data_IF_757697564342
#
_entry.id   IF_757697564342
#
_cell.length_a   1.000
_cell.length_b   1.000
_cell.length_c   1.000
_cell.angle_alpha   90.00
_cell.angle_beta   90.00
_cell.angle_gamma   90.00
#
_symmetry.space_group_name_H-M   'P 1'
#
loop_
_entity.id
_entity.type
_entity.pdbx_description
1 polymer ?
#
# COMPACT_ATOMS: atom_id res chain seq x y z
N UNK A 1 26.37 4.48 12.72
CA UNK A 1 25.01 3.66 12.93
C UNK A 1 24.16 4.77 13.35
N UNK A 2 24.63 5.83 14.01
CA UNK A 2 23.21 7.01 14.23
C UNK A 2 23.22 7.78 12.72
N UNK A 3 23.97 7.71 12.22
CA UNK A 3 23.83 8.85 10.52
C UNK A 3 22.96 8.31 9.82
N UNK A 4 23.04 7.08 9.49
CA UNK A 4 22.31 6.12 9.03
C UNK A 4 20.64 5.96 9.46
N UNK A 5 20.60 5.90 10.82
CA UNK A 5 19.10 5.75 11.14
C UNK A 5 18.20 7.47 11.18
N UNK A 6 19.04 8.18 11.12
CA UNK A 6 18.75 9.86 10.78
C UNK A 6 18.28 9.93 9.17
N UNK A 7 19.19 9.47 8.67
CA UNK A 7 18.59 9.57 7.12
C UNK A 7 17.97 8.74 6.61
N UNK A 8 17.04 7.08 7.26
CA UNK A 8 16.44 6.22 7.05
C UNK A 8 15.10 7.13 7.66
N UNK A 9 14.85 7.55 8.55
CA UNK A 9 13.77 8.55 9.23
C UNK A 9 13.77 9.19 8.46
N UNK A 10 14.53 9.94 8.23
CA UNK A 10 13.99 11.51 6.98
C UNK A 10 13.60 11.06 5.66
N UNK A 11 14.01 10.03 4.95
CA UNK A 11 13.80 9.55 3.59
C UNK A 11 12.06 8.93 4.03
N UNK A 12 11.74 8.13 5.38
CA UNK A 12 10.30 7.68 5.08
C UNK A 12 9.69 8.72 5.33
N UNK A 13 10.08 10.21 6.37
CA UNK A 13 9.22 10.77 6.89
C UNK A 13 8.71 11.26 5.49
N UNK A 14 10.12 11.65 4.45
CA UNK A 14 9.55 12.65 3.07
C UNK A 14 8.69 11.72 2.19
N UNK A 15 9.02 10.22 2.67
CA UNK A 15 8.26 9.66 1.12
C UNK A 15 6.71 9.29 1.57
N UNK A 16 6.43 9.77 2.87
CA UNK A 16 5.24 9.72 3.57
C UNK A 16 4.21 11.11 3.43
N UNK A 17 4.73 12.31 3.48
CA UNK A 17 4.56 13.65 3.63
C UNK A 17 4.05 14.05 2.15
N UNK A 18 5.09 14.13 1.12
CA UNK A 18 5.81 14.70 0.20
C UNK A 18 4.20 13.95 -0.88
N UNK A 19 3.79 13.15 -0.98
CA UNK A 19 3.08 13.00 -2.24
C UNK A 19 1.61 13.45 -1.62
N UNK A 20 1.57 12.85 -0.45
CA UNK A 20 0.42 14.12 0.72
C UNK A 20 0.45 15.50 0.21
N UNK A 21 0.67 16.04 0.74
CA UNK A 21 1.47 17.78 0.37
C UNK A 21 0.83 18.02 -0.78
N UNK A 22 1.60 17.14 -2.04
CA UNK A 22 1.57 17.28 -3.28
C UNK A 22 0.34 17.26 -4.09
N UNK A 23 -0.20 16.15 -3.72
CA UNK A 23 -1.83 15.70 -3.94
C UNK A 23 -2.22 16.96 -3.36
N UNK A 24 -2.38 17.33 -2.32
CA UNK A 24 -3.42 18.47 -1.60
C UNK A 24 -3.28 19.39 -2.08
N UNK A 25 -2.50 19.99 -3.26
CA UNK A 25 -2.28 21.10 -4.09
C UNK A 25 -2.42 20.72 -4.99
N UNK A 26 -2.96 19.79 -5.43
CA UNK A 26 -3.30 19.13 -7.12
C UNK A 26 -4.52 20.47 -7.54
N UNK A 27 -4.31 20.80 -8.98
CA UNK A 27 -5.60 21.40 -9.32
C UNK A 27 -6.55 20.44 -10.03
N UNK A 28 -6.30 19.04 -10.00
CA UNK A 28 -7.17 18.49 -10.13
C UNK A 28 -8.67 17.92 -8.78
N UNK A 29 -7.98 18.45 -7.92
CA UNK A 29 -9.15 18.78 -6.61
C UNK A 29 -10.05 19.86 -6.99
N UNK A 30 -9.35 20.80 -7.46
CA UNK A 30 -10.75 22.15 -7.86
C UNK A 30 -12.17 21.16 -8.00
N UNK A 31 -13.14 22.19 -7.81
CA UNK A 31 -14.49 21.31 -7.67
C UNK A 31 -15.19 20.04 -7.67
N UNK A 32 -13.87 19.22 -6.81
CA UNK A 32 -14.77 17.53 -6.75
C UNK A 32 -15.33 17.41 -5.10
N UNK A 33 -16.36 16.47 -5.10
CA UNK A 33 -16.94 16.29 -4.46
C UNK A 33 -16.02 15.99 -3.15
N UNK A 34 -16.51 16.29 -2.06
CA UNK A 34 -15.20 15.83 -0.71
C UNK A 34 -15.02 14.41 -0.19
N UNK A 35 -16.54 13.77 -0.53
CA UNK A 35 -16.18 12.09 -0.48
C UNK A 35 -15.51 11.75 -1.91
N UNK A 36 -15.70 11.83 -2.73
CA UNK A 36 -14.51 11.92 -4.13
C UNK A 36 -12.98 12.24 -3.71
N UNK A 37 -12.68 13.55 -2.86
CA UNK A 37 -11.06 13.92 -2.31
C UNK A 37 -10.76 12.81 -1.19
N UNK A 38 -11.77 12.59 -0.32
CA UNK A 38 -11.33 11.45 0.88
C UNK A 38 -11.30 10.03 0.29
N UNK A 39 -12.13 9.78 -1.07
CA UNK A 39 -11.50 8.81 -2.10
C UNK A 39 -10.22 8.29 -2.39
N UNK A 40 -9.83 9.24 -2.88
CA UNK A 40 -8.42 9.77 -3.32
C UNK A 40 -7.65 9.73 -2.46
N UNK A 41 -7.69 10.50 -1.61
CA UNK A 41 -6.31 10.66 -0.65
C UNK A 41 -6.24 9.06 -0.09
N UNK A 42 -7.46 8.37 0.20
CA UNK A 42 -7.05 7.02 1.20
C UNK A 42 -6.42 5.99 0.30
N UNK A 43 -6.30 6.51 -0.91
CA UNK A 43 -6.00 5.53 -2.33
C UNK A 43 -4.54 5.89 -2.05
N UNK A 44 -4.12 7.48 -1.87
CA UNK A 44 -2.58 7.95 -1.53
C UNK A 44 -1.92 7.68 -0.36
N UNK A 45 -2.94 7.02 0.68
CA UNK A 45 -2.17 6.56 2.11
C UNK A 45 -2.41 5.26 1.94
N UNK A 46 -2.93 4.70 1.52
CA UNK A 46 -2.95 3.31 1.34
C UNK A 46 -1.34 2.55 0.44
N UNK A 47 -0.95 3.74 -0.52
CA UNK A 47 0.21 3.43 -1.10
C UNK A 47 1.39 3.67 -0.16
N UNK A 48 1.33 4.87 0.30
CA UNK A 48 2.69 5.03 1.31
C UNK A 48 2.49 4.14 2.67
N UNK A 49 1.16 3.71 3.74
CA UNK A 49 1.32 2.50 4.05
C UNK A 49 1.79 1.16 3.94
N UNK A 50 1.42 1.04 2.66
CA UNK A 50 2.09 -0.37 1.98
C UNK A 50 3.63 -0.14 1.88
N UNK A 51 4.47 0.63 1.45
CA UNK A 51 5.73 1.11 1.55
C UNK A 51 6.20 0.96 2.68
N UNK A 52 5.57 0.62 3.91
CA UNK A 52 6.37 0.71 5.49
C UNK A 52 6.11 -0.72 5.48
N UNK A 53 5.30 -1.24 4.98
CA UNK A 53 5.10 -2.64 4.71
C UNK A 53 6.30 -3.70 5.26
N UNK A 54 6.93 -3.78 3.83
CA UNK A 54 8.04 -4.49 3.98
C UNK A 54 9.68 -4.37 4.17
N UNK A 55 9.00 -2.71 5.23
CA UNK A 55 10.42 -1.88 6.03
C UNK A 55 10.11 -3.14 6.96
N UNK A 56 8.94 -2.63 7.41
CA UNK A 56 8.59 -3.26 9.41
C UNK A 56 8.75 -4.43 9.08
N UNK A 57 8.45 -5.51 8.32
CA UNK A 57 8.50 -7.21 8.02
C UNK A 57 9.81 -7.52 8.48
N UNK A 58 10.92 -6.91 7.51
CA UNK A 58 12.09 -7.62 8.29
C UNK A 58 12.72 -7.12 9.30
N UNK A 59 12.17 -5.96 9.95
CA UNK A 59 12.70 -5.27 11.14
C UNK A 59 14.06 -4.80 11.38
N UNK A 60 14.88 -4.69 9.59
CA UNK A 60 15.92 -3.88 9.74
C UNK A 60 16.17 -2.27 9.79
N UNK A 61 14.33 -1.80 10.62
CA UNK A 61 14.85 -0.28 10.73
C UNK A 61 16.17 0.19 11.45
N UNK A 62 16.73 0.80 11.42
CA UNK A 62 17.85 1.48 12.30
C UNK A 62 17.23 2.01 14.02
N UNK A 63 17.68 1.75 14.97
CA UNK A 63 17.11 2.42 15.97
C UNK A 63 15.62 1.75 16.55
N UNK A 64 15.28 0.52 15.95
CA UNK A 64 13.79 0.37 16.71
C UNK A 64 14.00 -1.21 16.35
N UNK A 65 13.39 -1.68 17.32
CA UNK A 65 13.56 -2.94 18.11
C UNK A 65 12.73 -3.93 16.93
N UNK A 66 13.19 -4.93 16.60
CA UNK A 66 12.00 -6.50 16.04
C UNK A 66 10.85 -6.19 16.64
N UNK A 67 10.40 -6.58 17.90
CA UNK A 67 9.49 -6.26 18.63
C UNK A 67 8.13 -5.56 18.09
N UNK A 68 8.88 -4.31 18.15
CA UNK A 68 8.30 -3.06 18.12
C UNK A 68 8.01 -3.13 16.38
N UNK A 69 8.92 -3.59 15.45
CA UNK A 69 8.44 -3.25 13.96
C UNK A 69 7.30 -4.32 13.55
N UNK A 70 7.63 -5.43 14.73
CA UNK A 70 6.23 -6.77 14.14
C UNK A 70 5.41 -5.71 14.96
N UNK A 71 5.01 -5.29 15.78
CA UNK A 71 3.73 -4.55 16.18
C UNK A 71 3.59 -3.49 15.27
N UNK A 72 4.11 -2.73 14.79
CA UNK A 72 3.92 -1.83 13.79
C UNK A 72 3.53 -2.33 12.62
N UNK A 73 4.26 -3.54 11.89
CA UNK A 73 4.21 -3.69 10.90
C UNK A 73 2.28 -4.55 10.82
N UNK A 74 1.96 -5.00 11.89
CA UNK A 74 0.46 -5.18 12.40
C UNK A 74 -0.54 -4.20 12.10
N UNK A 75 -0.47 -2.96 13.42
CA UNK A 75 -1.25 -2.20 13.20
C UNK A 75 -0.96 -0.95 11.59
N UNK A 76 -0.14 -0.71 11.30
CA UNK A 76 0.09 -0.27 9.34
C UNK A 76 -0.54 -0.83 8.98
N UNK A 77 -0.60 -2.85 8.79
CA UNK A 77 -1.49 -3.88 8.16
C UNK A 77 -3.04 -3.38 8.44
N UNK A 78 -3.62 -3.21 9.30
CA UNK A 78 -4.94 -2.84 10.01
C UNK A 78 -5.23 -1.48 9.56
N UNK A 79 -4.11 0.15 9.54
CA UNK A 79 -4.60 0.42 9.01
C UNK A 79 -4.60 0.64 7.47
N UNK A 80 -3.59 0.37 6.62
CA UNK A 80 -3.93 -0.11 4.77
C UNK A 80 -5.49 -0.62 4.95
N UNK A 81 -5.88 -1.61 5.79
CA UNK A 81 -7.03 -2.60 5.04
C UNK A 81 -8.41 -1.38 5.04
N UNK A 82 -7.92 -0.39 6.52
CA UNK A 82 -8.89 0.43 6.62
C UNK A 82 -9.30 1.55 5.34
N UNK A 83 -8.02 1.87 5.12
CA UNK A 83 -7.53 3.17 3.85
C UNK A 83 -8.21 2.02 2.46
N UNK A 84 -8.18 1.22 2.42
CA UNK A 84 -8.60 0.88 1.22
C UNK A 84 -10.12 0.38 1.07
N UNK A 85 -10.56 0.27 2.43
CA UNK A 85 -12.09 0.55 2.63
C UNK A 85 -12.76 1.43 2.42
N UNK A 86 -11.91 2.61 3.15
CA UNK A 86 -12.55 3.97 3.17
C UNK A 86 -12.63 4.42 1.26
N UNK A 87 -11.39 3.72 0.60
CA UNK A 87 -11.30 4.65 -0.97
C UNK A 87 -12.17 3.49 -1.71
N UNK A 88 -12.79 2.35 -1.59
CA UNK A 88 -13.58 1.73 -2.00
C UNK A 88 -15.07 2.32 -1.82
N UNK A 89 -15.06 2.09 -0.64
CA UNK A 89 -16.26 2.87 0.16
C UNK A 89 -16.62 3.76 -0.73
N UNK A 90 -15.81 5.14 -0.52
CA UNK A 90 -15.60 6.20 -1.22
C UNK A 90 -16.46 6.30 -2.79
N UNK A 91 -15.44 5.52 -3.56
CA UNK A 91 -15.74 5.15 -5.19
C UNK A 91 -16.83 4.95 -5.40
N UNK A 92 -17.59 3.77 -4.19
CA UNK A 92 -18.70 3.60 -4.44
C UNK A 92 -19.88 4.24 -4.03
N UNK A 93 -19.89 5.28 -3.35
CA UNK A 93 -20.93 6.26 -3.13
C UNK A 93 -20.64 7.24 -4.25
N UNK A 94 -19.96 7.54 -4.78
CA UNK A 94 -19.22 8.49 -5.94
C UNK A 94 -19.90 8.37 -7.47
N UNK A 95 -19.64 6.91 -7.75
CA UNK A 95 -19.70 6.19 -9.15
C UNK A 95 -19.51 5.03 -9.01
N UNK A 96 -21.07 4.19 -8.08
CA UNK A 96 -21.60 2.77 -7.80
C UNK A 96 -21.15 2.04 -9.01
N UNK A 97 -21.70 2.57 -10.33
CA UNK A 97 -21.34 1.42 -11.82
C UNK A 97 -20.32 1.20 -12.27
N UNK A 98 -18.88 1.79 -11.90
CA UNK A 98 -17.49 1.89 -12.22
C UNK A 98 -16.93 1.02 -11.49
N UNK A 99 -17.24 0.77 -9.84
CA UNK A 99 -17.28 -0.11 -9.03
C UNK A 99 -17.67 -1.37 -9.27
N UNK A 100 -18.74 -1.31 -9.78
CA UNK A 100 -19.39 -2.96 -9.88
C UNK A 100 -18.56 -3.47 -11.43
N UNK A 101 -18.32 -2.38 -12.28
CA UNK A 101 -17.49 -3.01 -13.74
C UNK A 101 -16.30 -3.49 -13.09
N UNK A 102 -15.40 -2.51 -12.11
CA UNK A 102 -13.93 -3.10 -11.53
C UNK A 102 -14.02 -4.73 -10.80
N UNK A 103 -15.19 -4.66 -10.37
CA UNK A 103 -15.20 -5.73 -9.67
C UNK A 103 -15.69 -6.54 -10.12
N UNK A 104 -15.88 -6.71 -11.32
CA UNK A 104 -16.79 -7.90 -12.24
C UNK A 104 -15.54 -7.98 -13.62
N UNK A 105 -14.53 -7.66 -13.52
CA UNK A 105 -13.64 -7.05 -14.35
C UNK A 105 -14.05 -6.91 -15.88
N UNK A 106 -15.17 -6.16 -15.85
CA UNK A 106 -15.73 -5.86 -17.10
C UNK A 106 -15.37 -4.00 -17.19
N UNK A 107 -15.00 -3.55 -16.44
CA UNK A 107 -14.27 -1.81 -16.77
C UNK A 107 -13.59 -1.80 -17.70
N UNK A 108 -13.89 -0.56 -18.42
CA UNK A 108 -13.15 -0.29 -19.71
C UNK A 108 -11.93 0.36 -19.08
N UNK A 109 -11.63 1.00 -18.01
CA UNK A 109 -10.01 1.27 -17.31
C UNK A 109 -9.38 0.58 -17.06
N UNK A 110 -8.11 -0.42 -17.75
CA UNK A 110 -7.24 -0.94 -16.94
C UNK A 110 -5.90 -1.23 -15.93
N UNK A 111 -6.67 0.34 -15.51
CA UNK A 111 -5.80 0.22 -14.16
C UNK A 111 -7.11 -0.07 -12.97
N UNK A 112 -8.20 -0.02 -12.88
CA UNK A 112 -9.40 -0.89 -12.37
C UNK A 112 -9.21 -2.17 -11.96
N UNK A 113 -8.67 -3.39 -12.77
CA UNK A 113 -8.22 -4.27 -13.02
C UNK A 113 -7.16 -4.78 -11.85
N UNK A 114 -6.09 -3.75 -12.04
CA UNK A 114 -5.07 -4.05 -11.16
C UNK A 114 -5.06 -3.58 -9.63
N UNK A 115 -5.74 -2.65 -9.24
CA UNK A 115 -6.69 -2.31 -8.31
C UNK A 115 -7.32 -3.37 -7.52
N UNK A 116 -7.85 -3.89 -8.52
CA UNK A 116 -9.16 -4.70 -7.74
C UNK A 116 -7.93 -6.15 -7.11
N UNK A 117 -7.29 -6.48 -8.16
CA UNK A 117 -6.40 -7.54 -7.60
C UNK A 117 -5.68 -7.47 -6.63
N UNK A 118 -4.61 -6.30 -6.50
CA UNK A 118 -3.90 -5.46 -5.71
C UNK A 118 -4.58 -5.94 -4.05
N UNK A 119 -6.02 -5.49 -4.53
CA UNK A 119 -7.44 -5.10 -3.05
C UNK A 119 -7.60 -6.58 -2.28
N UNK A 120 -7.53 -7.52 -2.96
CA UNK A 120 -8.19 -8.73 -2.85
C UNK A 120 -6.81 -9.57 -2.14
N UNK A 121 -5.68 -9.54 -2.86
CA UNK A 121 -4.08 -9.38 -2.10
C UNK A 121 -4.63 -8.95 -0.80
N UNK A 122 -4.49 -7.36 -0.85
CA UNK A 122 -4.32 -7.24 1.00
C UNK A 122 -5.26 -8.09 1.86
N UNK A 123 -6.44 -8.32 1.31
CA UNK A 123 -7.76 -9.07 2.00
C UNK A 123 -7.25 -10.21 2.45
N UNK A 124 -7.16 -10.94 1.25
CA UNK A 124 -6.16 -12.62 1.62
C UNK A 124 -4.84 -12.60 2.06
N UNK A 125 -3.82 -11.41 2.75
CA UNK A 125 -3.32 -11.02 3.19
C UNK A 125 -3.24 -11.11 4.73
N UNK A 126 -4.28 -10.09 4.97
CA UNK A 126 -5.08 -9.88 6.49
C UNK A 126 -5.35 -11.07 7.02
N UNK A 127 -6.16 -12.03 6.61
CA UNK A 127 -6.90 -13.21 6.59
C UNK A 127 -5.94 -14.14 6.89
N UNK A 128 -5.02 -14.17 6.11
CA UNK A 128 -3.67 -15.22 6.30
C UNK A 128 -2.72 -14.92 7.90
N UNK A 129 -2.70 -13.56 7.43
CA UNK A 129 -2.07 -13.12 8.83
C UNK A 129 -2.99 -13.04 10.59
N UNK A 130 -4.23 -12.52 10.42
CA UNK A 130 -5.02 -13.25 11.85
C UNK A 130 -5.77 -14.74 11.71
N UNK A 131 -5.38 -15.35 10.76
CA UNK A 131 -5.71 -16.99 11.35
C UNK A 131 -4.34 -17.90 11.29
N UNK A 132 -2.72 -17.45 10.94
CA UNK A 132 -1.92 -17.80 11.24
C UNK A 132 -1.63 -18.59 12.34
N UNK A 133 -2.39 -18.47 13.62
CA UNK A 133 -2.21 -19.15 14.83
C UNK A 133 -3.38 -20.18 14.91
N UNK A 134 -4.39 -20.18 13.92
CA UNK A 134 -5.48 -21.63 13.94
C UNK A 134 -5.33 -22.51 12.77
N UNK A 135 -4.82 -21.97 11.42
CA UNK A 135 -4.18 -22.67 10.33
C UNK A 135 -2.82 -23.55 10.62
N UNK A 136 -3.26 -24.68 10.50
CA UNK A 136 -2.15 -25.81 10.77
C UNK A 136 -0.69 -26.14 9.25
N UNK A 137 -1.05 -24.56 9.32
CA UNK A 137 -0.06 -24.52 7.95
C UNK A 137 1.59 -24.02 8.65
N UNK A 138 2.89 -24.58 8.04
CA UNK A 138 3.79 -24.82 8.78
C UNK A 138 4.53 -23.54 8.22
N UNK A 139 5.26 -22.30 9.08
CA UNK A 139 5.77 -21.70 9.05
C UNK A 139 6.72 -21.11 7.99
N UNK A 140 7.18 -22.23 6.85
CA UNK A 140 7.00 -22.11 5.40
C UNK A 140 6.38 -21.85 4.87
N UNK A 141 5.49 -22.91 4.40
CA UNK A 141 4.08 -22.13 3.69
C UNK A 141 3.55 -21.03 4.04
N UNK A 142 3.39 -20.83 5.01
CA UNK A 142 3.17 -19.23 5.75
C UNK A 142 4.03 -18.02 5.21
N UNK A 143 5.33 -18.31 4.92
CA UNK A 143 6.14 -16.97 4.72
C UNK A 143 5.91 -17.46 3.47
N UNK A 144 6.40 -18.63 2.37
CA UNK A 144 5.84 -17.85 0.73
C UNK A 144 4.64 -17.62 0.70
N UNK A 145 3.25 -18.08 1.18
CA UNK A 145 2.04 -17.37 0.78
C UNK A 145 2.08 -16.03 1.38
N UNK A 146 2.66 -15.21 2.10
CA UNK A 146 2.83 -14.12 2.32
C UNK A 146 3.39 -13.27 1.74
N UNK A 147 4.50 -14.09 0.92
CA UNK A 147 5.55 -13.65 0.37
C UNK A 147 4.98 -13.16 -1.35
N UNK A 148 4.67 -13.96 -1.94
CA UNK A 148 3.85 -14.54 -2.89
C UNK A 148 2.69 -13.30 -2.97
N UNK A 149 1.93 -13.50 -2.33
CA UNK A 149 0.59 -11.91 -2.16
C UNK A 149 1.72 -10.78 -1.97
N UNK A 150 2.41 -10.68 -0.92
CA UNK A 150 2.90 -9.11 -1.08
C UNK A 150 3.41 -8.91 -2.31
N UNK A 151 4.49 -9.34 -3.05
CA UNK A 151 4.67 -9.29 -5.14
C UNK A 151 3.07 -8.76 -5.45
N UNK A 152 2.42 -9.82 -5.53
CA UNK A 152 1.26 -9.19 -6.24
C UNK A 152 0.82 -8.48 -5.87
N UNK A 153 0.63 -7.67 -4.60
CA UNK A 153 -0.07 -6.72 -4.21
C UNK A 153 0.87 -5.56 -4.66
N UNK A 154 2.15 -5.49 -4.50
CA UNK A 154 2.98 -4.21 -4.92
C UNK A 154 3.12 -4.42 -6.25
N UNK A 155 3.15 -5.05 -7.39
CA UNK A 155 3.08 -4.79 -8.64
C UNK A 155 1.75 -4.53 -8.90
N UNK A 156 0.21 -5.10 -8.29
CA UNK A 156 -0.97 -4.37 -9.02
C UNK A 156 -1.18 -3.25 -8.29
N UNK A 157 -0.52 -2.97 -6.90
CA UNK A 157 -0.34 -1.14 -6.68
C UNK A 157 0.26 -0.34 -7.76
N UNK A 158 1.33 -0.83 -8.18
CA UNK A 158 2.02 0.11 -8.91
C UNK A 158 2.00 0.08 -10.14
N UNK A 159 1.13 -0.54 -10.80
CA UNK A 159 0.48 -0.89 -12.28
C UNK A 159 -0.43 -0.13 -11.88
N UNK A 160 -1.60 -0.34 -10.90
CA UNK A 160 -3.02 0.32 -10.94
C UNK A 160 -2.54 1.97 -10.79
N UNK A 161 -1.57 2.14 -9.98
CA UNK A 161 -1.12 3.46 -9.43
C UNK A 161 -0.51 4.68 -11.15
N UNK A 162 0.47 4.08 -11.76
CA UNK A 162 1.22 4.43 -13.09
C UNK A 162 -0.12 4.71 -14.03
N UNK A 163 -0.91 3.91 -13.70
CA UNK A 163 -2.31 4.11 -15.30
C UNK A 163 -3.24 5.37 -14.75
N UNK A 164 -3.00 5.64 -13.40
CA UNK A 164 -3.92 6.53 -13.31
C UNK A 164 -3.56 7.88 -13.43
N UNK A 165 -4.32 9.01 -13.94
CA UNK A 165 -4.15 10.61 -13.99
C UNK A 165 -4.66 10.81 -12.68
N UNK A 166 -4.19 11.53 -11.92
CA UNK A 166 -5.05 11.79 -10.41
C UNK A 166 -4.05 12.78 -9.55
N UNK A 167 -4.70 12.97 -8.55
CA UNK A 167 -4.31 14.07 -7.46
C UNK A 167 -2.46 14.36 -7.43
N UNK A 168 -2.19 12.87 -7.16
CA UNK A 168 -0.60 12.66 -7.08
C UNK A 168 0.00 12.82 -8.58
N UNK A 169 0.88 14.31 -8.05
CA UNK A 169 1.93 14.72 -8.86
C UNK A 169 2.57 13.67 -9.90
N UNK A 170 2.98 13.76 -10.92
CA UNK A 170 3.43 12.78 -11.69
C UNK A 170 5.17 12.07 -11.19
N UNK A 171 6.09 12.70 -10.43
CA UNK A 171 7.92 12.78 -10.11
C UNK A 171 7.19 11.76 -8.83
N UNK A 172 6.44 12.61 -7.92
CA UNK A 172 5.99 11.81 -6.62
C UNK A 172 5.39 10.67 -7.09
N UNK A 173 4.81 10.18 -7.83
CA UNK A 173 3.70 9.13 -7.92
C UNK A 173 4.76 8.04 -8.85
N UNK A 174 5.82 8.34 -9.69
CA UNK A 174 6.62 7.23 -10.10
C UNK A 174 7.61 7.08 -9.39
N UNK A 175 8.13 8.02 -7.98
CA UNK A 175 9.25 7.94 -6.90
C UNK A 175 8.71 7.14 -5.82
N UNK A 176 7.58 7.33 -5.46
CA UNK A 176 6.88 6.26 -4.57
C UNK A 176 6.92 4.78 -4.96
N UNK A 177 6.53 4.37 -6.10
CA UNK A 177 6.27 3.05 -6.80
C UNK A 177 7.74 2.44 -7.17
N UNK A 178 8.80 3.75 -7.82
CA UNK A 178 10.16 3.14 -7.67
C UNK A 178 10.72 2.57 -6.33
N UNK A 179 10.36 3.39 -5.32
CA UNK A 179 10.59 3.51 -3.74
C UNK A 179 10.20 2.33 -3.04
N UNK A 180 8.15 1.50 -3.79
CA UNK A 180 7.90 0.70 -3.45
C UNK A 180 8.39 -0.83 -3.92
N UNK A 181 8.71 -0.74 -5.01
CA UNK A 181 9.05 -1.57 -5.34
C UNK A 181 10.93 -2.28 -5.01
N UNK A 182 12.04 -1.09 -5.07
CA UNK A 182 12.76 -1.46 -3.94
C UNK A 182 13.12 -1.66 -3.00
N UNK A 183 11.90 -1.45 -1.94
CA UNK A 183 11.65 -2.00 -0.41
C UNK A 183 11.23 -3.29 -0.48
N UNK A 184 10.37 -3.32 -1.53
CA UNK A 184 10.10 -5.02 -1.31
C UNK A 184 10.99 -5.78 -2.15
N UNK A 185 11.49 -5.71 -3.12
CA UNK A 185 12.87 -6.62 -3.52
C UNK A 185 13.74 -6.71 -2.70
N UNK A 186 14.09 -5.25 -2.07
CA UNK A 186 15.23 -5.73 -0.63
C UNK A 186 14.77 -6.68 0.83
N UNK A 187 13.64 -6.80 1.31
CA UNK A 187 13.03 -7.65 1.88
C UNK A 187 12.40 -8.82 1.30
N UNK A 188 12.80 -9.12 0.01
CA UNK A 188 12.35 -10.80 -0.37
C UNK A 188 13.92 -11.37 -0.42
N UNK A 189 14.92 -10.58 -0.78
CA UNK A 189 16.47 -11.25 -1.30
C UNK A 189 16.86 -10.91 0.40
N UNK A 190 16.68 -10.16 1.29
CA UNK A 190 17.76 -10.00 2.58
C UNK A 190 16.36 -9.98 3.82
N UNK A 191 15.63 -10.79 3.42
CA UNK A 191 14.72 -10.99 4.80
C UNK A 191 15.17 -11.06 6.09
N UNK A 192 14.71 -10.26 6.88
CA UNK A 192 15.50 -10.48 8.36
C UNK A 192 15.47 -11.18 8.67
N UNK A 193 16.82 -11.94 9.26
CA UNK A 193 16.47 -13.47 10.07
C UNK A 193 15.94 -13.61 11.55
#
# INVERSE_FOLDING_TARGET
MYRSANTVRVVVVAAVLVPLLLAANSPLLEWRDPVYIVAGFAGVIAMVLLLLQPMLATGQIPGIGRIQCRRAHRFIGVALVLSIIVHVAGLWLTSPPDVIDALLFNSATPFSVWGVIAMWGVFFTSVLAATRKKVFMTLYTWKIAHRTLAVVIVAGTVIHAILIEGTMETVSKYALCVLLLWVTFMAIVKPGR
#
